data_IF_372912549663
#
_entry.id   IF_372912549663
#
_cell.length_a   1.000
_cell.length_b   1.000
_cell.length_c   1.000
_cell.angle_alpha   90.00
_cell.angle_beta   90.00
_cell.angle_gamma   90.00
#
_symmetry.space_group_name_H-M   'P 1'
#
loop_
_entity.id
_entity.type
_entity.pdbx_description
1 polymer ?
#
# COMPACT_ATOMS: atom_id res chain seq x y z
N UNK A 1 -87.67 16.29 -19.45
CA UNK A 1 -87.61 17.51 -18.73
C UNK A 1 -86.79 17.01 -17.77
N UNK A 2 -85.20 17.51 -17.90
CA UNK A 2 -84.54 18.81 -17.72
C UNK A 2 -84.10 18.75 -15.76
N UNK A 3 -83.74 18.38 -15.58
CA UNK A 3 -83.50 19.26 -13.86
C UNK A 3 -81.71 19.24 -13.92
N UNK A 4 -80.94 20.59 -13.42
CA UNK A 4 -79.64 20.17 -13.45
C UNK A 4 -78.67 20.60 -12.24
N UNK A 5 -77.78 20.78 -12.45
CA UNK A 5 -76.19 20.56 -11.85
C UNK A 5 -75.91 20.60 -10.79
N UNK A 6 -74.44 19.61 -10.67
CA UNK A 6 -73.46 20.46 -9.94
C UNK A 6 -73.51 20.63 -8.53
N UNK A 7 -72.72 19.82 -7.88
CA UNK A 7 -72.31 19.98 -6.32
C UNK A 7 -70.60 20.12 -6.62
N UNK A 8 -70.29 21.67 -6.13
CA UNK A 8 -69.00 21.75 -6.02
C UNK A 8 -68.18 21.29 -5.01
N UNK A 9 -66.32 21.78 -4.87
CA UNK A 9 -65.53 20.24 -4.33
C UNK A 9 -65.64 20.55 -2.38
N UNK A 10 -65.09 19.26 -2.32
CA UNK A 10 -64.51 19.09 -1.37
C UNK A 10 -63.16 18.88 -1.48
N UNK A 11 -61.94 19.87 -1.24
CA UNK A 11 -60.79 19.92 -1.36
C UNK A 11 -60.32 18.23 -0.93
N UNK A 12 -59.51 17.74 -1.06
CA UNK A 12 -58.97 16.37 -0.24
C UNK A 12 -57.50 16.56 -1.41
N UNK A 13 -56.57 17.15 -0.68
CA UNK A 13 -55.38 17.79 -0.41
C UNK A 13 -54.74 16.19 -0.48
N UNK A 14 -54.01 15.82 -1.63
CA UNK A 14 -52.97 15.02 -1.92
C UNK A 14 -51.52 16.11 -2.02
N UNK A 15 -51.00 15.80 -0.16
CA UNK A 15 -49.64 16.56 -0.29
C UNK A 15 -48.59 15.40 -1.01
N UNK A 16 -48.27 14.97 -2.10
CA UNK A 16 -47.58 14.22 -3.26
C UNK A 16 -46.37 14.47 -2.26
N UNK A 17 -46.08 13.74 -1.48
CA UNK A 17 -44.53 13.49 -0.36
C UNK A 17 -43.85 12.56 -1.80
N UNK A 18 -43.21 13.79 -2.43
CA UNK A 18 -41.80 13.30 -3.20
C UNK A 18 -40.30 12.54 -2.34
N UNK A 19 -40.96 11.34 -2.28
CA UNK A 19 -39.79 10.84 -1.24
C UNK A 19 -38.59 10.75 -2.23
N UNK A 20 -37.59 12.09 -2.12
CA UNK A 20 -36.24 11.98 -2.56
C UNK A 20 -35.69 10.65 -1.57
N UNK A 21 -35.58 9.46 -2.20
CA UNK A 21 -34.64 8.30 -1.52
C UNK A 21 -33.03 9.30 -1.51
N UNK A 22 -32.65 9.80 -0.84
CA UNK A 22 -31.18 9.95 -1.07
C UNK A 22 -30.72 8.84 -0.76
N UNK A 23 -30.01 8.13 -1.79
CA UNK A 23 -29.10 7.10 -1.49
C UNK A 23 -27.96 7.45 -1.71
N UNK A 24 -27.38 7.43 0.12
CA UNK A 24 -26.39 7.77 0.41
C UNK A 24 -24.94 6.69 -0.55
N UNK A 25 -24.64 7.40 -1.42
CA UNK A 25 -23.74 6.94 -2.62
C UNK A 25 -22.38 6.52 -1.41
N UNK A 26 -22.52 5.20 -0.93
CA UNK A 26 -21.07 5.33 0.08
C UNK A 26 -19.95 5.68 -0.80
N UNK A 27 -18.91 6.88 -0.05
CA UNK A 27 -17.57 7.14 -0.98
C UNK A 27 -17.28 6.12 -1.85
N UNK A 28 -17.21 4.71 -0.89
CA UNK A 28 -16.82 3.46 -1.69
C UNK A 28 -16.88 3.37 -3.27
N UNK A 29 -18.14 3.42 -3.02
CA UNK A 29 -18.99 3.08 -4.87
C UNK A 29 -18.32 3.99 -6.07
N UNK A 30 -17.90 4.78 -5.71
CA UNK A 30 -17.64 6.32 -6.57
C UNK A 30 -16.14 5.94 -6.94
N UNK A 31 -15.54 5.48 -6.16
CA UNK A 31 -14.25 5.03 -7.36
C UNK A 31 -13.76 3.60 -7.83
N UNK A 32 -13.79 3.07 -8.42
CA UNK A 32 -13.60 1.84 -9.24
C UNK A 32 -12.27 0.89 -8.52
N UNK A 33 -12.49 0.50 -7.42
CA UNK A 33 -11.25 0.22 -6.28
C UNK A 33 -11.04 -1.33 -7.09
N UNK A 34 -9.71 -1.74 -7.57
CA UNK A 34 -9.77 -2.93 -7.56
C UNK A 34 -9.52 -4.31 -6.52
N UNK A 35 -10.19 -5.40 -6.82
CA UNK A 35 -10.39 -5.66 -5.86
C UNK A 35 -8.63 -6.32 -5.37
N UNK A 36 -8.60 -6.43 -3.89
CA UNK A 36 -7.54 -6.91 -3.27
C UNK A 36 -7.33 -8.26 -3.67
N UNK A 37 -5.84 -8.94 -4.14
CA UNK A 37 -5.28 -9.95 -3.86
C UNK A 37 -5.13 -10.94 -2.72
N UNK A 38 -5.71 -12.47 -2.59
CA UNK A 38 -5.81 -13.30 -1.26
C UNK A 38 -4.48 -12.34 0.06
N UNK A 39 -5.12 -12.52 1.05
CA UNK A 39 -3.56 -11.94 2.04
C UNK A 39 -2.36 -12.61 1.41
N UNK A 40 -2.22 -13.46 1.61
CA UNK A 40 -0.85 -14.12 1.53
C UNK A 40 -0.28 -13.83 0.43
N UNK A 41 -0.92 -13.60 -0.84
CA UNK A 41 -0.31 -12.74 -1.77
C UNK A 41 -0.31 -11.37 -1.74
N UNK A 42 -0.49 -10.55 -1.03
CA UNK A 42 -0.96 -9.09 -0.80
C UNK A 42 0.09 -8.68 -0.76
N UNK A 43 1.02 -7.62 -2.10
CA UNK A 43 1.82 -7.00 -1.48
C UNK A 43 3.49 -7.89 -1.78
N UNK A 44 3.27 -9.14 -2.35
CA UNK A 44 3.98 -10.52 -3.74
C UNK A 44 3.86 -9.81 -5.03
N UNK A 45 4.98 -9.83 -5.63
CA UNK A 45 5.35 -9.75 -6.97
C UNK A 45 5.90 -10.42 -7.67
N UNK A 46 5.75 -10.33 -9.20
CA UNK A 46 6.34 -11.23 -10.13
C UNK A 46 7.50 -10.37 -11.06
N UNK A 47 8.61 -10.30 -10.39
CA UNK A 47 9.34 -9.06 -11.18
C UNK A 47 9.88 -10.17 -12.21
N UNK A 48 9.45 -9.52 -13.83
CA UNK A 48 9.59 -9.72 -15.09
C UNK A 48 10.03 -8.74 -16.02
N UNK A 49 11.03 -8.06 -15.51
CA UNK A 49 11.47 -7.54 -16.73
C UNK A 49 12.30 -7.91 -17.97
N UNK A 50 13.21 -8.77 -17.51
CA UNK A 50 13.73 -10.10 -18.35
C UNK A 50 13.60 -11.10 -18.36
N UNK A 51 13.10 -11.99 -17.62
CA UNK A 51 12.68 -13.49 -17.08
C UNK A 51 12.10 -14.18 -18.64
N UNK A 52 11.02 -14.12 -18.45
CA UNK A 52 10.15 -14.08 -19.88
C UNK A 52 10.75 -14.34 -21.20
N UNK A 53 11.31 -12.84 -21.33
CA UNK A 53 11.82 -12.76 -22.69
C UNK A 53 13.29 -13.39 -22.69
N UNK A 54 13.86 -14.06 -21.75
CA UNK A 54 14.70 -14.98 -21.56
C UNK A 54 14.09 -16.45 -21.73
N UNK A 55 13.32 -17.07 -21.42
CA UNK A 55 12.40 -18.22 -21.63
C UNK A 55 13.09 -18.65 -20.02
N UNK A 56 13.37 -17.69 -18.86
CA UNK A 56 12.82 -18.12 -17.67
C UNK A 56 12.10 -17.69 -16.85
N UNK A 57 11.58 -18.85 -16.21
CA UNK A 57 10.15 -18.07 -15.08
C UNK A 57 10.48 -16.56 -14.22
N UNK A 58 9.31 -15.63 -14.17
CA UNK A 58 9.27 -15.11 -13.25
C UNK A 58 10.23 -14.95 -12.28
N UNK A 59 10.42 -13.76 -11.52
CA UNK A 59 11.05 -13.82 -9.92
C UNK A 59 10.10 -13.88 -9.10
N UNK A 60 9.28 -14.66 -7.95
CA UNK A 60 8.61 -14.69 -6.89
C UNK A 60 8.90 -13.67 -5.55
N UNK A 61 8.69 -12.88 -5.54
CA UNK A 61 9.36 -12.02 -4.28
C UNK A 61 8.18 -11.75 -3.43
N UNK A 62 8.52 -11.83 -1.81
CA UNK A 62 7.09 -11.53 -1.05
C UNK A 62 7.76 -10.34 -0.04
N UNK A 63 7.02 -9.26 -0.12
CA UNK A 63 7.16 -8.42 0.91
C UNK A 63 7.24 -8.94 2.42
N UNK A 64 5.93 -9.62 2.66
CA UNK A 64 5.73 -10.06 4.07
C UNK A 64 6.66 -11.18 4.63
N UNK A 65 7.29 -12.20 3.81
CA UNK A 65 8.47 -12.46 4.14
C UNK A 65 9.51 -11.83 4.27
N UNK A 66 9.90 -10.58 3.67
CA UNK A 66 11.19 -9.87 3.72
C UNK A 66 10.81 -8.55 4.76
N UNK A 67 9.64 -8.20 4.71
CA UNK A 67 9.65 -6.80 5.95
C UNK A 67 9.42 -7.25 7.37
N UNK A 68 9.30 -8.42 8.08
CA UNK A 68 9.62 -8.83 9.48
C UNK A 68 11.03 -8.95 9.32
N UNK A 69 12.00 -9.12 8.80
CA UNK A 69 13.45 -9.46 8.69
C UNK A 69 14.22 -7.65 8.20
N UNK A 70 13.73 -6.86 7.24
CA UNK A 70 14.45 -6.04 7.44
C UNK A 70 12.78 -4.94 6.96
N UNK A 71 13.52 -3.41 7.30
CA UNK A 71 12.77 -2.33 6.94
C UNK A 71 12.39 -2.08 5.28
N UNK A 72 11.57 -1.25 4.75
CA UNK A 72 11.62 -1.14 3.53
C UNK A 72 12.92 -0.12 3.07
N UNK A 73 13.62 0.51 4.28
CA UNK A 73 14.49 1.42 3.89
C UNK A 73 15.82 0.84 3.36
N UNK A 74 16.00 -0.63 3.89
CA UNK A 74 16.61 -1.59 3.21
C UNK A 74 16.74 -1.56 2.05
N UNK A 75 15.55 -1.82 1.70
CA UNK A 75 15.70 -2.22 0.07
C UNK A 75 15.55 -1.25 -0.88
N UNK A 76 14.54 -0.08 -0.78
CA UNK A 76 13.95 1.12 -1.21
C UNK A 76 15.02 2.36 -1.06
N UNK A 77 16.51 2.09 -0.32
CA UNK A 77 17.16 3.29 -0.20
C UNK A 77 18.66 2.40 -0.22
N UNK A 78 18.98 1.40 0.82
CA UNK A 78 20.35 0.81 0.48
C UNK A 78 20.52 0.12 -0.88
N UNK A 79 19.93 -0.69 -0.95
CA UNK A 79 20.00 -1.36 -2.33
C UNK A 79 19.30 -1.13 -3.65
N UNK A 80 18.83 -0.02 -3.47
CA UNK A 80 18.60 0.61 -4.65
C UNK A 80 17.41 0.47 -5.50
N UNK A 81 16.61 -0.68 -5.08
CA UNK A 81 15.04 -1.00 -5.45
C UNK A 81 14.20 0.17 -5.99
N UNK A 82 13.70 0.47 -7.11
CA UNK A 82 12.81 1.37 -7.41
C UNK A 82 11.35 0.93 -7.07
N UNK A 83 10.44 1.66 -6.52
CA UNK A 83 9.34 1.40 -6.04
C UNK A 83 8.52 0.67 -6.78
N UNK A 84 8.74 1.41 -8.68
CA UNK A 84 8.02 0.86 -9.64
C UNK A 84 7.89 -0.83 -9.86
N UNK A 85 7.46 -1.49 -10.36
CA UNK A 85 7.62 -3.24 -10.37
C UNK A 85 8.62 -3.52 -11.76
N UNK A 86 9.40 -3.68 -11.94
CA UNK A 86 10.15 -4.23 -13.38
C UNK A 86 10.94 -3.20 -14.09
N UNK A 87 11.11 -1.75 -12.97
CA UNK A 87 11.90 -0.83 -13.58
C UNK A 87 13.76 -0.88 -12.83
N UNK A 88 13.57 -1.57 -12.37
CA UNK A 88 14.83 -1.39 -11.61
C UNK A 88 15.95 -2.75 -12.29
N UNK A 89 17.01 -2.31 -12.76
CA UNK A 89 17.83 -3.49 -13.76
C UNK A 89 18.54 -4.62 -12.80
N UNK A 90 17.86 -5.32 -12.42
CA UNK A 90 18.13 -6.35 -11.73
C UNK A 90 18.91 -7.23 -12.75
N UNK A 91 19.92 -7.77 -12.36
CA UNK A 91 20.61 -8.71 -13.28
C UNK A 91 21.42 -10.16 -12.40
N UNK A 92 21.57 -11.52 -12.99
CA UNK A 92 22.40 -12.40 -12.21
C UNK A 92 23.30 -12.20 -12.00
N UNK A 93 24.22 -11.38 -13.04
CA UNK A 93 25.90 -10.65 -12.75
C UNK A 93 25.50 -9.58 -11.34
N UNK A 94 24.76 -8.93 -11.55
CA UNK A 94 24.43 -8.14 -10.48
C UNK A 94 24.64 -9.12 -9.30
N UNK A 95 23.83 -10.03 -9.04
CA UNK A 95 23.37 -10.70 -7.61
C UNK A 95 24.54 -11.00 -7.52
N UNK A 96 24.90 -11.84 -8.61
CA UNK A 96 26.76 -12.42 -8.20
C UNK A 96 27.44 -11.89 -7.62
N UNK A 97 27.58 -10.47 -8.11
CA UNK A 97 28.55 -10.01 -7.43
C UNK A 97 28.34 -9.01 -6.34
N UNK A 98 26.99 -9.91 -5.65
CA UNK A 98 27.01 -8.75 -4.13
C UNK A 98 25.71 -7.70 -4.53
N UNK A 99 24.97 -7.30 -5.24
CA UNK A 99 24.04 -6.28 -5.87
C UNK A 99 22.68 -6.80 -5.60
N UNK A 100 21.91 -6.18 -5.26
CA UNK A 100 20.25 -5.95 -5.61
C UNK A 100 20.20 -7.59 -4.23
N UNK A 101 19.58 -8.76 -4.62
CA UNK A 101 19.47 -9.95 -3.48
C UNK A 101 20.26 -10.56 -3.09
N UNK A 102 21.48 -10.32 -4.24
CA UNK A 102 22.58 -11.41 -3.53
C UNK A 102 23.56 -10.31 -2.64
N UNK A 103 23.23 -9.07 -2.32
CA UNK A 103 23.98 -8.39 -1.46
C UNK A 103 24.26 -8.97 -0.12
N UNK A 104 25.29 -8.25 0.47
CA UNK A 104 25.85 -9.12 1.83
C UNK A 104 24.88 -8.68 2.94
N UNK A 105 24.38 -9.48 3.61
CA UNK A 105 23.67 -9.97 4.69
C UNK A 105 22.12 -9.89 4.14
N UNK A 106 22.00 -11.11 2.79
CA UNK A 106 20.84 -11.20 2.12
C UNK A 106 21.05 -12.28 1.47
N UNK A 107 20.72 -12.71 0.19
CA UNK A 107 21.20 -14.32 -0.43
C UNK A 107 22.78 -13.81 -1.26
N UNK A 108 23.83 -13.93 -0.36
CA UNK A 108 24.86 -14.00 -0.42
C UNK A 108 25.78 -15.41 -0.33
N UNK A 109 24.80 -16.42 0.16
CA UNK A 109 25.27 -17.65 0.32
C UNK A 109 25.81 -18.19 1.71
N UNK A 110 25.80 -16.84 2.76
CA UNK A 110 26.04 -17.03 4.90
C UNK A 110 24.32 -16.57 5.09
N UNK A 111 24.14 -15.78 4.83
CA UNK A 111 23.02 -15.82 5.57
C UNK A 111 21.39 -16.36 5.01
N UNK A 112 21.73 -16.17 3.89
CA UNK A 112 20.35 -16.85 3.06
C UNK A 112 21.08 -17.68 1.64
N UNK A 113 20.32 -18.50 1.36
CA UNK A 113 20.47 -19.47 0.40
C UNK A 113 21.43 -18.26 -0.87
N UNK A 114 22.67 -19.05 -1.37
CA UNK A 114 22.96 -17.91 -2.82
C UNK A 114 22.54 -18.25 -4.18
N UNK A 115 22.78 -17.23 -5.08
CA UNK A 115 22.73 -17.44 -6.16
C UNK A 115 23.24 -18.89 -7.22
N UNK A 116 22.56 -19.82 -6.58
CA UNK A 116 23.63 -21.13 -7.22
C UNK A 116 22.23 -22.00 -8.01
N UNK A 117 23.22 -22.74 -9.00
CA UNK A 117 21.92 -23.36 -9.96
C UNK A 117 20.95 -24.26 -9.00
N UNK A 118 21.32 -24.67 -8.00
CA UNK A 118 20.20 -25.62 -6.85
C UNK A 118 19.14 -24.77 -6.07
N UNK A 119 18.77 -23.38 -6.51
CA UNK A 119 18.56 -22.53 -5.79
C UNK A 119 17.41 -21.87 -6.74
N UNK A 120 17.68 -21.58 -7.80
CA UNK A 120 17.29 -20.81 -9.29
C UNK A 120 15.61 -21.29 -9.11
N UNK A 121 15.08 -21.99 -8.70
CA UNK A 121 13.56 -22.55 -8.38
C UNK A 121 12.84 -21.71 -7.19
N UNK A 122 13.65 -21.21 -6.40
CA UNK A 122 13.44 -20.47 -5.26
C UNK A 122 12.81 -18.98 -4.89
N UNK A 123 13.19 -18.83 -6.31
CA UNK A 123 13.47 -17.30 -6.95
C UNK A 123 12.24 -17.21 -8.15
N UNK A 124 12.89 -18.18 -9.32
CA UNK A 124 12.30 -18.40 -10.67
C UNK A 124 11.54 -19.33 -10.62
N UNK A 125 9.94 -19.17 -10.14
CA UNK A 125 8.50 -19.71 -9.94
C UNK A 125 7.76 -19.55 -10.82
N UNK A 126 7.51 -17.95 -11.05
CA UNK A 126 6.56 -17.76 -11.45
C UNK A 126 4.97 -17.59 -10.87
N UNK A 127 5.43 -18.28 -9.02
CA UNK A 127 3.91 -18.23 -8.45
C UNK A 127 3.97 -17.00 -7.64
N UNK A 128 2.88 -16.04 -7.35
CA UNK A 128 2.94 -15.01 -6.79
C UNK A 128 2.59 -15.22 -5.00
N UNK A 129 2.02 -16.61 -5.31
CA UNK A 129 1.77 -17.06 -3.76
C UNK A 129 2.30 -18.14 -3.61
N UNK A 130 4.18 -18.38 -3.75
CA UNK A 130 4.97 -18.88 -3.35
C UNK A 130 5.42 -18.74 -2.18
N UNK A 131 5.34 -19.93 -1.29
CA UNK A 131 5.64 -20.20 0.39
C UNK A 131 4.14 -19.57 1.19
N UNK A 132 3.12 -19.66 0.42
CA UNK A 132 1.60 -19.09 1.16
C UNK A 132 1.83 -19.84 2.49
N UNK A 133 2.10 -21.00 2.67
CA UNK A 133 1.97 -21.76 3.86
C UNK A 133 2.58 -21.12 5.05
N UNK A 134 3.68 -20.54 4.68
CA UNK A 134 4.32 -19.26 5.62
C UNK A 134 4.01 -18.51 6.36
N UNK A 135 2.41 -18.01 5.80
CA UNK A 135 1.73 -16.66 6.30
C UNK A 135 1.38 -17.36 7.73
N UNK A 136 0.75 -18.48 7.53
CA UNK A 136 0.62 -18.85 9.17
C UNK A 136 1.61 -18.29 10.44
N UNK A 137 2.77 -17.99 9.72
CA UNK A 137 3.93 -17.60 10.85
C UNK A 137 3.24 -15.93 11.10
N UNK A 138 3.03 -15.48 10.69
CA UNK A 138 2.31 -13.88 10.65
C UNK A 138 0.41 -13.68 11.92
N UNK A 139 0.15 -15.17 11.89
CA UNK A 139 -1.18 -15.16 12.93
C UNK A 139 -0.93 -14.69 14.15
N UNK A 140 0.08 -14.60 15.01
CA UNK A 140 0.09 -13.67 16.01
C UNK A 140 0.23 -12.26 16.53
N UNK A 141 0.11 -11.42 15.08
CA UNK A 141 0.35 -10.14 14.76
C UNK A 141 -0.62 -9.39 14.65
N UNK A 142 -1.05 -8.32 15.29
CA UNK A 142 -2.44 -7.55 15.54
C UNK A 142 -2.74 -7.71 13.79
N UNK A 143 -4.44 -8.16 14.21
CA UNK A 143 -4.87 -8.32 12.57
C UNK A 143 -5.72 -6.78 12.38
N UNK A 144 -5.87 -6.48 10.81
CA UNK A 144 -6.40 -5.26 9.80
C UNK A 144 -7.30 -5.64 9.45
N UNK A 145 -8.20 -5.12 9.23
CA UNK A 145 -9.62 -5.30 8.41
C UNK A 145 -9.10 -5.93 6.47
N UNK A 146 -8.28 -4.91 6.12
CA UNK A 146 -8.08 -4.89 4.75
C UNK A 146 -6.47 -5.89 4.41
N UNK A 147 -5.99 -5.70 3.29
CA UNK A 147 -4.59 -5.89 2.94
C UNK A 147 -4.58 -7.36 2.91
N UNK A 148 -3.14 -7.72 3.75
CA UNK A 148 -3.34 -8.51 3.70
C UNK A 148 -3.46 -9.25 5.25
N UNK A 149 -4.37 -8.20 5.67
CA UNK A 149 -4.60 -8.91 7.30
C UNK A 149 -3.79 -8.49 8.14
N UNK A 150 -2.96 -8.11 8.31
CA UNK A 150 -2.04 -7.54 9.40
C UNK A 150 -1.45 -6.19 9.54
N UNK A 151 -1.91 -5.49 10.63
CA UNK A 151 -1.75 -4.23 11.03
C UNK A 151 -0.11 -3.92 11.61
N UNK A 152 0.49 -4.23 10.53
CA UNK A 152 2.00 -3.60 10.94
C UNK A 152 2.68 -2.47 11.58
N UNK A 153 1.61 -1.17 11.52
CA UNK A 153 1.85 -0.21 11.94
C UNK A 153 1.55 -0.76 13.72
N UNK A 154 0.93 -1.53 14.35
CA UNK A 154 0.32 -1.61 15.63
C UNK A 154 1.39 -3.05 16.07
N UNK A 155 1.80 -3.89 15.22
CA UNK A 155 3.17 -4.94 15.27
C UNK A 155 4.44 -4.14 15.78
N UNK A 156 4.93 -2.91 15.00
CA UNK A 156 5.94 -2.44 15.07
C UNK A 156 6.25 -1.30 16.17
N UNK A 157 4.88 -0.69 16.57
CA UNK A 157 4.74 0.19 17.94
C UNK A 157 4.80 -1.16 19.05
N UNK A 158 4.21 -1.74 19.19
CA UNK A 158 4.52 -2.92 20.41
C UNK A 158 5.36 -3.60 20.00
N UNK A 159 6.31 -3.87 19.36
CA UNK A 159 7.59 -4.30 19.18
C UNK A 159 7.64 -5.59 19.12
N UNK A 160 6.65 -6.38 18.73
CA UNK A 160 6.21 -7.41 18.00
C UNK A 160 7.52 -8.09 16.88
N UNK A 161 7.60 -6.93 16.09
CA UNK A 161 8.71 -7.23 14.92
C UNK A 161 9.76 -6.31 15.35
N UNK A 162 11.43 -6.69 15.15
CA UNK A 162 12.39 -6.18 15.59
C UNK A 162 13.04 -6.37 14.04
N UNK A 163 12.59 -5.45 12.86
CA UNK A 163 13.39 -5.45 11.63
C UNK A 163 14.67 -4.88 11.72
N UNK A 164 15.61 -5.11 10.98
CA UNK A 164 17.22 -4.95 10.84
C UNK A 164 16.70 -3.18 9.63
N UNK A 165 17.04 -2.24 10.42
CA UNK A 165 16.98 -1.07 9.53
C UNK A 165 18.07 -0.53 8.74
N UNK A 166 18.79 -0.97 8.47
CA UNK A 166 20.18 -0.68 7.62
C UNK A 166 20.93 -1.93 7.72
N UNK A 167 21.69 -2.22 6.35
CA UNK A 167 23.01 -2.96 6.30
C UNK A 167 24.47 -2.41 6.62
N UNK A 168 24.16 -1.50 5.95
CA UNK A 168 26.15 -0.47 6.02
C UNK A 168 25.53 0.71 6.26
N UNK A 169 24.68 1.56 5.77
CA UNK A 169 24.31 2.56 5.74
C UNK A 169 23.18 3.43 6.81
N UNK A 170 24.07 3.23 8.22
CA UNK A 170 23.02 3.67 9.47
C UNK A 170 22.45 5.22 8.98
N UNK A 171 21.44 5.23 9.30
CA UNK A 171 20.46 6.99 9.84
C UNK A 171 21.32 7.65 10.70
N UNK A 172 21.04 8.84 9.94
CA UNK A 172 21.44 9.82 11.09
C UNK A 172 20.48 10.07 12.38
N UNK A 173 21.26 9.99 13.64
CA UNK A 173 19.93 9.67 14.37
C UNK A 173 19.34 10.91 14.82
N UNK A 174 20.01 11.90 14.36
CA UNK A 174 19.26 13.81 14.44
C UNK A 174 18.27 13.95 13.62
N UNK A 175 18.13 13.25 12.33
CA UNK A 175 16.84 13.46 11.24
C UNK A 175 15.58 13.10 12.33
N UNK A 176 15.09 13.72 12.88
CA UNK A 176 14.15 13.18 13.20
C UNK A 176 12.56 13.95 12.73
N UNK A 177 11.57 13.47 12.42
CA UNK A 177 10.16 14.19 12.30
C UNK A 177 8.99 13.82 13.26
N UNK A 178 8.61 13.99 14.01
CA UNK A 178 7.05 13.49 14.49
C UNK A 178 5.94 13.92 14.17
N UNK A 179 5.50 15.01 13.46
CA UNK A 179 4.95 15.93 13.20
C UNK A 179 3.76 15.12 11.95
N UNK A 180 2.38 15.40 12.50
CA UNK A 180 0.93 15.02 11.91
C UNK A 180 0.53 16.05 10.99
N UNK A 181 0.57 15.70 9.58
CA UNK A 181 0.18 16.55 9.10
C UNK A 181 -1.15 16.47 8.64
N UNK A 182 -2.06 17.52 8.49
CA UNK A 182 -3.71 17.80 8.25
C UNK A 182 -3.20 18.00 6.35
N UNK A 183 -4.15 17.15 5.89
CA UNK A 183 -4.01 17.08 4.51
C UNK A 183 -5.54 17.43 3.91
N UNK A 184 -5.68 18.54 3.73
CA UNK A 184 -7.42 19.01 2.91
C UNK A 184 -7.53 18.05 1.79
N UNK A 185 -9.17 18.12 1.71
CA UNK A 185 -9.48 17.21 0.94
C UNK A 185 -10.03 18.13 -0.26
N UNK A 186 -9.98 18.13 -1.53
CA UNK A 186 -10.22 18.40 -2.82
C UNK A 186 -11.91 18.63 -2.62
N UNK A 187 -12.55 17.51 -2.19
CA UNK A 187 -13.61 16.76 -2.39
C UNK A 187 -14.92 17.60 -1.21
N UNK A 188 -16.15 17.87 -1.65
CA UNK A 188 -17.03 18.23 -0.60
C UNK A 188 -17.81 17.04 0.16
N UNK A 189 -17.50 17.49 1.62
CA UNK A 189 -18.06 16.91 2.47
C UNK A 189 -17.25 15.12 2.59
N UNK A 190 -16.00 15.44 2.47
CA UNK A 190 -14.85 14.26 2.74
C UNK A 190 -14.24 14.82 3.55
N UNK A 191 -13.75 14.56 5.20
CA UNK A 191 -12.91 15.07 5.81
C UNK A 191 -11.66 15.02 5.75
N UNK A 192 -10.70 15.95 5.92
CA UNK A 192 -9.15 16.22 5.92
C UNK A 192 -8.87 14.81 6.19
N UNK A 193 -7.74 14.35 5.32
CA UNK A 193 -7.02 13.16 5.72
C UNK A 193 -5.98 13.68 7.01
N UNK A 194 -5.02 12.56 7.96
CA UNK A 194 -4.46 12.48 8.36
C UNK A 194 -2.48 11.61 8.45
N UNK A 195 -1.51 12.46 8.22
CA UNK A 195 -0.11 12.04 7.95
C UNK A 195 0.44 12.26 8.85
N UNK A 196 0.92 10.69 9.46
CA UNK A 196 1.87 11.00 11.21
C UNK A 196 3.00 10.12 9.92
N UNK A 197 4.08 11.44 10.54
CA UNK A 197 5.15 10.54 9.90
C UNK A 197 6.28 9.56 10.89
N UNK A 198 5.52 9.38 12.23
CA UNK A 198 6.11 8.21 13.33
C UNK A 198 5.58 6.48 12.51
N UNK A 199 4.31 6.13 12.26
CA UNK A 199 4.03 4.64 11.66
C UNK A 199 4.57 4.68 10.18
N UNK A 200 5.13 5.25 9.29
CA UNK A 200 6.31 5.61 8.04
C UNK A 200 7.32 5.46 8.65
N UNK A 201 8.12 6.54 9.76
CA UNK A 201 9.57 6.03 9.91
C UNK A 201 10.18 4.92 10.46
N UNK A 202 9.14 4.02 11.09
CA UNK A 202 9.14 2.75 11.64
C UNK A 202 9.92 1.58 10.54
N UNK A 203 9.36 1.85 9.47
CA UNK A 203 9.91 1.23 8.09
C UNK A 203 10.75 1.90 7.08
N UNK A 204 10.63 3.16 6.75
CA UNK A 204 11.08 4.07 5.53
C UNK A 204 11.68 5.56 6.61
N UNK A 205 12.77 5.94 5.80
CA UNK A 205 13.56 7.17 5.97
C UNK A 205 12.85 8.24 5.19
N UNK A 206 13.15 9.56 5.81
CA UNK A 206 13.02 10.51 4.95
C UNK A 206 13.37 10.77 3.22
N UNK A 207 14.49 9.89 2.80
CA UNK A 207 14.85 9.77 1.58
C UNK A 207 14.00 8.78 0.78
N UNK A 208 13.66 7.60 1.56
CA UNK A 208 12.36 7.03 1.01
C UNK A 208 11.32 7.71 0.34
N UNK A 209 11.00 9.39 0.60
CA UNK A 209 9.76 10.16 0.46
C UNK A 209 10.14 11.15 -0.48
N UNK A 210 11.61 11.91 0.22
CA UNK A 210 11.55 13.42 -0.16
C UNK A 210 12.97 13.22 -1.10
N UNK A 211 12.84 13.66 -2.00
CA UNK A 211 11.99 15.09 -2.54
C UNK A 211 11.12 14.09 -3.48
N UNK A 212 10.94 13.03 -3.92
CA UNK A 212 10.73 12.65 -5.29
C UNK A 212 9.00 12.32 -5.37
N UNK A 213 8.69 12.30 -4.26
CA UNK A 213 6.89 11.65 -3.97
C UNK A 213 6.61 13.00 -3.48
N UNK A 214 7.27 13.46 -1.91
CA UNK A 214 6.78 14.78 -1.55
C UNK A 214 8.09 15.43 -1.56
N UNK A 215 7.43 17.01 -1.13
CA UNK A 215 8.63 18.29 -0.65
C UNK A 215 8.45 18.36 0.50
N UNK A 216 9.70 18.74 1.13
CA UNK A 216 9.70 18.67 2.61
C UNK A 216 9.07 19.83 2.74
N UNK A 217 8.99 21.06 1.92
CA UNK A 217 8.39 22.14 2.24
C UNK A 217 6.67 22.19 2.16
N UNK A 218 6.09 22.44 3.26
CA UNK A 218 4.24 22.41 3.72
C UNK A 218 3.43 22.70 2.06
N UNK A 219 4.05 23.94 1.72
CA UNK A 219 3.36 24.71 0.39
C UNK A 219 4.07 24.07 -1.16
N UNK A 220 5.00 23.18 -1.26
CA UNK A 220 5.46 22.89 -2.61
C UNK A 220 5.06 22.03 -3.14
N UNK A 221 4.70 20.80 -2.03
CA UNK A 221 3.89 19.25 -3.23
C UNK A 221 2.47 19.94 -3.50
N UNK A 222 2.47 20.78 -4.28
CA UNK A 222 0.87 21.10 -5.09
C UNK A 222 0.45 19.65 -6.19
N UNK A 223 -0.39 19.34 -5.87
CA UNK A 223 -1.36 18.52 -6.76
C UNK A 223 -0.98 17.02 -6.79
N UNK A 224 -1.80 16.73 -5.46
CA UNK A 224 -1.83 14.92 -5.07
C UNK A 224 -3.41 14.54 -5.02
N UNK A 225 -4.54 14.05 -6.19
CA UNK A 225 -5.81 13.88 -5.52
C UNK A 225 -5.61 12.37 -5.19
N UNK A 226 -7.01 12.21 -4.74
CA UNK A 226 -7.31 10.57 -4.94
C UNK A 226 -6.87 10.05 -6.25
N UNK A 227 -7.41 10.26 -7.18
CA UNK A 227 -7.40 9.53 -8.76
C UNK A 227 -5.67 9.66 -8.99
N UNK A 228 -4.93 10.44 -8.52
CA UNK A 228 -2.99 10.34 -8.86
C UNK A 228 -2.67 9.29 -7.83
N UNK A 229 -3.03 8.99 -6.56
CA UNK A 229 -2.68 8.07 -5.64
C UNK A 229 -3.34 6.27 -6.02
N UNK A 230 -4.48 6.31 -6.93
CA UNK A 230 -5.02 5.49 -7.40
C UNK A 230 -4.28 4.80 -8.71
N UNK A 231 -3.60 6.15 -8.97
CA UNK A 231 -2.74 5.84 -10.38
C UNK A 231 -1.37 5.17 -10.03
N UNK A 232 -0.79 5.18 -8.46
CA UNK A 232 0.19 4.61 -7.96
C UNK A 232 1.10 5.95 -7.76
N UNK A 233 0.73 7.01 -7.62
CA UNK A 233 1.32 8.26 -7.18
C UNK A 233 1.12 8.33 -5.86
N UNK A 234 2.61 9.59 -5.64
CA UNK A 234 2.43 9.92 -3.74
C UNK A 234 1.66 8.47 -3.24
N UNK A 235 0.72 8.82 -2.30
CA UNK A 235 0.70 7.43 -1.15
C UNK A 235 0.56 6.25 -1.76
N UNK A 236 0.08 6.27 -3.24
CA UNK A 236 -0.19 4.77 -4.10
C UNK A 236 0.86 4.27 -4.80
N UNK A 237 2.10 4.54 -4.11
CA UNK A 237 3.41 4.11 -4.26
C UNK A 237 3.47 3.09 -3.56
N UNK A 238 2.47 3.30 -2.50
CA UNK A 238 2.93 2.04 -1.19
C UNK A 238 1.70 1.29 -0.70
N UNK A 239 0.44 2.46 -0.50
CA UNK A 239 -0.82 1.91 -0.37
C UNK A 239 -1.45 1.55 -1.64
N UNK A 240 -2.61 0.40 -1.73
CA UNK A 240 -3.31 -0.44 -1.95
C UNK A 240 -2.16 -1.83 -2.96
N UNK A 241 -0.67 -1.39 -2.48
CA UNK A 241 0.24 -2.56 -3.06
C UNK A 241 0.70 -3.04 -1.94
N UNK A 242 1.65 -3.01 -0.88
CA UNK A 242 1.90 -3.58 -0.12
C UNK A 242 1.70 -2.79 1.58
N UNK A 243 1.90 -1.12 1.39
CA UNK A 243 0.81 -0.48 2.62
C UNK A 243 -0.48 -1.41 2.49
N UNK A 244 -1.26 -0.79 3.77
CA UNK A 244 -2.73 -1.24 3.83
C UNK A 244 -3.72 -0.40 1.98
N UNK A 245 -4.62 -1.06 1.94
CA UNK A 245 -5.07 -0.59 0.64
C UNK A 245 -6.28 0.74 0.81
N UNK A 246 -6.30 1.67 -0.36
CA UNK A 246 -7.08 2.96 -0.24
C UNK A 246 -8.22 2.49 -0.02
N UNK A 247 -8.95 1.61 -0.13
CA UNK A 247 -10.33 1.07 0.47
C UNK A 247 -10.68 1.54 1.81
N UNK A 248 -9.80 1.06 3.28
CA UNK A 248 -9.73 1.45 4.31
C UNK A 248 -9.48 3.13 4.43
N UNK A 249 -10.70 3.68 3.86
CA UNK A 249 -10.83 5.16 3.48
C UNK A 249 -10.37 5.83 5.32
N UNK A 250 -10.95 5.35 6.14
CA UNK A 250 -11.13 5.77 7.68
C UNK A 250 -9.44 5.88 8.45
N UNK A 251 -8.62 5.08 7.82
CA UNK A 251 -7.43 4.64 7.84
C UNK A 251 -6.36 6.06 7.60
N UNK A 252 -7.08 7.17 6.72
CA UNK A 252 -6.44 8.08 6.53
C UNK A 252 -7.30 9.47 6.89
N UNK A 253 -8.58 8.71 6.93
CA UNK A 253 -9.50 10.16 7.01
C UNK A 253 -10.55 9.77 8.18
N UNK A 254 -9.98 9.84 9.48
CA UNK A 254 -10.35 9.27 10.39
C UNK A 254 -11.76 9.74 11.31
N UNK A 255 -12.37 11.27 10.79
CA UNK A 255 -13.42 11.86 10.85
C UNK A 255 -14.41 10.85 9.67
N UNK A 256 -14.50 10.32 9.08
CA UNK A 256 -15.38 9.84 8.03
C UNK A 256 -16.57 8.77 8.99
N UNK A 257 -17.64 9.04 9.00
CA UNK A 257 -18.35 8.22 9.38
C UNK A 257 -18.67 6.99 8.38
N UNK A 258 -19.44 6.34 9.25
CA UNK A 258 -19.45 4.64 8.61
C UNK A 258 -20.65 4.80 8.22
#
# INVERSE_FOLDING_TARGET
MHLPPGLSPFKALFFGALLCLLQATQAGDFWDLPPAPPPDEYGNLLIDRTSSKSAVKPVAFSHWIHRRKFTCRVCHYELEFNMKQNTTEITEAGNRSGKFCGTSGCHDGKVAFGHDTANCEQCHNGNRGYQKERFSELSKLPKARFGNQVDWGKALSRGLLSPVKYLALKPDPNVTFKAILLLESEWSGIPPAVFPHRPHTWQLDCSNCHPDLFNVKKKTTQHFSMQANLNGEFCGVCHSHVAFPMADCKRCHPEMDN
#
